data_IF_590405584986
#
_entry.id   IF_590405584986
#
_cell.length_a   1.000
_cell.length_b   1.000
_cell.length_c   1.000
_cell.angle_alpha   90.00
_cell.angle_beta   90.00
_cell.angle_gamma   90.00
#
_symmetry.space_group_name_H-M   'P 1'
#
loop_
_entity.id
_entity.type
_entity.pdbx_description
1 polymer ?
#
# COMPACT_ATOMS: atom_id res chain seq x y z
N UNK A 1 -6.45 -1.34 -7.03
CA UNK A 1 -6.68 -0.04 -7.15
C UNK A 1 -7.32 0.19 -7.69
N UNK A 2 -8.56 1.01 -7.40
CA UNK A 2 -9.64 1.24 -8.15
C UNK A 2 -9.86 2.73 -8.26
N UNK A 3 -9.72 3.15 -9.38
CA UNK A 3 -9.49 5.11 -9.41
C UNK A 3 -10.78 5.21 -9.38
N UNK A 4 -11.56 6.22 -8.60
CA UNK A 4 -11.87 7.14 -8.70
C UNK A 4 -12.26 7.80 -9.83
N UNK A 5 -13.71 8.05 -10.60
CA UNK A 5 -13.84 8.58 -12.04
C UNK A 5 -13.61 9.98 -12.26
N UNK A 6 -13.77 10.86 -11.00
CA UNK A 6 -13.61 12.19 -11.42
C UNK A 6 -11.94 12.34 -10.92
N UNK A 7 -11.72 12.73 -9.64
CA UNK A 7 -10.23 12.75 -9.01
C UNK A 7 -9.47 11.67 -9.42
N UNK A 8 -9.36 10.27 -10.82
CA UNK A 8 -8.44 9.66 -10.86
C UNK A 8 -7.70 8.64 -9.64
N UNK A 9 -8.00 8.70 -8.43
CA UNK A 9 -7.20 8.82 -7.57
C UNK A 9 -7.82 7.90 -6.74
N UNK A 10 -6.93 6.92 -5.52
CA UNK A 10 -7.43 6.03 -4.96
C UNK A 10 -6.83 5.65 -4.19
N UNK A 11 -7.32 5.74 -2.21
CA UNK A 11 -6.52 5.25 -1.43
C UNK A 11 -7.18 4.36 -0.38
N UNK A 12 -6.30 3.03 0.29
CA UNK A 12 -6.55 2.17 1.29
C UNK A 12 -5.74 2.08 2.20
N UNK A 13 -5.92 1.07 3.09
CA UNK A 13 -4.58 0.88 4.03
C UNK A 13 -4.34 -0.71 4.14
N UNK A 14 -3.18 -0.98 4.93
CA UNK A 14 -2.88 -2.25 5.04
C UNK A 14 -2.68 -2.63 6.48
N UNK A 15 -3.59 -3.01 7.10
CA UNK A 15 -2.90 -3.76 8.69
C UNK A 15 -2.28 -5.08 8.34
N UNK A 16 -1.19 -5.49 9.00
CA UNK A 16 -0.03 -6.24 9.25
C UNK A 16 0.08 -7.07 10.27
N UNK A 17 0.13 -7.84 10.95
CA UNK A 17 0.72 -8.00 12.51
C UNK A 17 0.92 -10.01 11.96
N UNK A 18 1.55 -10.44 13.48
CA UNK A 18 1.62 -12.01 13.42
C UNK A 18 0.64 -12.61 12.88
N UNK A 19 -0.89 -11.75 13.21
CA UNK A 19 -2.46 -12.40 13.22
C UNK A 19 -2.23 -13.85 14.18
N UNK A 20 -1.40 -13.88 15.34
CA UNK A 20 -1.93 -15.04 16.18
C UNK A 20 -1.92 -14.22 18.15
N UNK A 21 -1.21 -13.40 18.07
CA UNK A 21 -0.34 -13.08 19.60
C UNK A 21 -1.01 -11.58 19.78
N UNK A 22 -0.62 -11.03 20.72
CA UNK A 22 -1.22 -9.57 21.26
C UNK A 22 -0.13 -8.66 20.99
N UNK A 23 0.70 -9.10 20.45
CA UNK A 23 2.05 -8.05 20.28
C UNK A 23 2.12 -6.42 19.39
N UNK A 24 0.95 -6.79 18.73
CA UNK A 24 0.21 -5.33 18.40
C UNK A 24 0.60 -4.53 19.23
N UNK A 25 -0.46 -4.87 20.28
CA UNK A 25 -0.74 -3.96 21.66
C UNK A 25 0.58 -2.81 22.04
N UNK A 26 1.92 -3.60 21.67
CA UNK A 26 3.41 -2.94 21.84
C UNK A 26 3.92 -2.52 20.36
N UNK A 27 3.16 -2.31 19.42
CA UNK A 27 3.51 -1.49 18.32
C UNK A 27 4.30 -3.14 17.16
N UNK A 28 4.19 -4.31 17.62
CA UNK A 28 4.48 -4.99 16.79
C UNK A 28 3.68 -4.91 15.54
N UNK A 29 3.32 -4.28 14.61
CA UNK A 29 2.53 -4.58 13.77
C UNK A 29 3.22 -3.38 12.52
N UNK A 30 2.93 -3.47 10.99
CA UNK A 30 2.31 -2.83 10.21
C UNK A 30 1.94 -2.25 9.90
N UNK A 31 0.84 -0.65 9.34
CA UNK A 31 -0.03 -0.01 9.53
C UNK A 31 0.73 0.60 7.93
N UNK A 32 0.09 0.68 6.85
CA UNK A 32 0.64 1.23 6.26
C UNK A 32 -1.08 1.97 4.62
N UNK A 33 -0.66 2.98 4.65
CA UNK A 33 -0.98 4.05 3.49
C UNK A 33 -1.00 3.76 2.66
N UNK A 34 -1.46 3.40 1.28
CA UNK A 34 -1.02 3.37 -0.05
C UNK A 34 -1.97 4.60 -0.96
N UNK A 35 -1.72 5.28 -1.48
CA UNK A 35 -2.52 6.25 -2.69
C UNK A 35 -1.72 6.32 -3.76
N UNK A 36 -2.59 6.26 -4.55
CA UNK A 36 -2.65 6.73 -6.33
C UNK A 36 -3.35 8.02 -6.51
N UNK A 37 -2.11 8.80 -6.62
CA UNK A 37 -2.40 10.22 -7.58
C UNK A 37 -1.55 10.66 -8.47
N UNK A 38 -1.73 11.40 -8.94
CA UNK A 38 -0.48 11.94 -9.95
C UNK A 38 0.17 11.20 -10.94
N UNK A 39 -0.64 9.56 -11.51
CA UNK A 39 0.15 8.89 -12.07
C UNK A 39 1.00 7.86 -11.41
N UNK A 40 0.67 8.53 -9.92
CA UNK A 40 2.02 7.57 -8.65
C UNK A 40 1.31 6.51 -7.82
N UNK A 41 1.99 5.19 -7.67
CA UNK A 41 1.30 5.06 -6.52
C UNK A 41 2.52 5.06 -5.60
N UNK A 42 1.91 5.42 -4.12
CA UNK A 42 3.05 5.64 -3.05
C UNK A 42 2.76 5.01 -2.14
N UNK A 43 3.79 4.50 -1.04
CA UNK A 43 3.24 3.59 0.18
C UNK A 43 3.70 4.28 0.96
N UNK A 44 3.15 4.65 2.40
CA UNK A 44 3.46 5.40 3.85
C UNK A 44 3.43 4.48 4.66
N UNK A 45 4.19 4.52 5.97
CA UNK A 45 4.06 3.72 6.77
C UNK A 45 3.41 4.48 7.85
N UNK A 46 2.50 4.66 8.14
CA UNK A 46 1.73 5.71 9.16
C UNK A 46 2.45 4.88 10.73
N UNK A 47 2.10 3.61 11.32
CA UNK A 47 2.38 2.90 12.27
C UNK A 47 3.31 2.10 12.16
N UNK A 48 3.79 1.44 13.16
CA UNK A 48 5.03 0.14 12.98
C UNK A 48 6.59 0.38 13.00
N UNK A 49 7.34 -0.38 12.26
CA UNK A 49 7.04 -1.76 12.53
C UNK A 49 7.09 -2.45 14.21
N UNK A 50 7.45 -1.45 14.94
CA UNK A 50 8.28 -2.36 16.13
C UNK A 50 9.12 -3.31 15.72
N UNK A 51 9.13 -4.59 16.44
CA UNK A 51 9.65 -5.60 15.77
C UNK A 51 9.24 -6.59 15.21
N UNK A 52 7.86 -6.72 15.08
CA UNK A 52 7.35 -6.99 13.19
C UNK A 52 8.16 -7.54 12.37
N UNK A 53 8.26 -8.44 11.83
CA UNK A 53 9.11 -8.82 10.63
C UNK A 53 8.50 -9.88 9.65
N UNK A 54 8.33 -9.50 8.45
CA UNK A 54 7.68 -9.90 7.66
C UNK A 54 8.50 -10.48 5.85
N UNK A 55 8.51 -11.73 5.38
CA UNK A 55 9.07 -12.64 4.39
C UNK A 55 7.89 -11.80 3.25
N UNK A 56 6.26 -11.21 3.20
CA UNK A 56 5.60 -10.66 2.78
C UNK A 56 6.60 -9.28 1.74
N UNK A 57 5.74 -9.48 0.29
CA UNK A 57 6.22 -8.40 -0.62
C UNK A 57 5.17 -8.23 -1.45
N UNK A 58 5.15 -6.84 -2.06
CA UNK A 58 4.60 -6.58 -3.45
C UNK A 58 4.97 -7.43 -4.65
N UNK A 59 4.31 -8.32 -4.82
CA UNK A 59 4.39 -8.95 -6.04
C UNK A 59 3.70 -8.37 -7.01
N UNK A 60 2.39 -7.90 -7.36
CA UNK A 60 1.53 -7.15 -8.24
C UNK A 60 0.78 -5.94 -7.62
N UNK A 61 0.69 -5.59 -8.83
CA UNK A 61 -0.18 -4.12 -8.92
C UNK A 61 -0.98 -4.10 -10.21
N UNK A 62 -2.40 -3.88 -9.88
CA UNK A 62 -3.82 -3.71 -10.64
C UNK A 62 -4.20 -2.50 -10.53
N UNK A 63 -4.58 -1.57 -11.48
CA UNK A 63 -4.92 -0.52 -11.49
C UNK A 63 -6.09 -0.55 -12.49
N UNK A 64 -7.52 -0.24 -12.35
CA UNK A 64 -8.80 -0.90 -13.02
C UNK A 64 -9.30 1.23 -13.05
N UNK A 65 -9.86 1.25 -14.48
CA UNK A 65 -10.33 2.98 -14.28
C UNK A 65 -9.28 3.53 -14.72
N UNK A 66 -7.95 3.45 -14.97
CA UNK A 66 -6.54 3.57 -15.46
C UNK A 66 -7.44 4.27 -16.99
N UNK A 67 -6.78 5.31 -17.41
CA UNK A 67 -7.17 5.89 -18.56
C UNK A 67 -7.04 5.24 -20.37
N UNK A 68 -5.68 5.00 -20.37
CA UNK A 68 -5.14 4.23 -21.79
C UNK A 68 -3.83 3.49 -20.94
N UNK A 69 -3.23 2.95 -22.45
CA UNK A 69 -1.96 1.70 -21.75
C UNK A 69 -0.61 2.94 -21.42
N UNK A 70 -0.10 2.65 -20.28
CA UNK A 70 0.89 3.73 -19.99
C UNK A 70 1.96 3.37 -21.14
N UNK A 71 2.71 3.74 -21.48
CA UNK A 71 4.08 3.87 -21.96
C UNK A 71 5.57 3.70 -21.28
N UNK A 72 5.34 4.20 -20.19
CA UNK A 72 6.46 3.15 -18.83
C UNK A 72 6.02 3.12 -17.77
N UNK A 73 6.38 2.36 -16.98
CA UNK A 73 6.31 1.78 -15.38
C UNK A 73 7.41 1.98 -15.17
N UNK A 74 7.96 2.95 -13.93
CA UNK A 74 9.33 3.12 -12.92
C UNK A 74 8.64 2.58 -11.83
N UNK A 75 10.15 2.00 -11.11
CA UNK A 75 9.72 1.74 -9.60
C UNK A 75 10.98 2.64 -8.65
N UNK A 76 10.64 3.53 -8.26
CA UNK A 76 11.55 4.76 -7.31
C UNK A 76 12.12 4.24 -5.89
N UNK A 77 13.19 4.10 -5.22
CA UNK A 77 13.21 4.22 -4.11
C UNK A 77 12.86 5.17 -3.31
#
# INVERSE_FOLDING_TARGET
IALDKESKSAEGTLYMDDGLSFQYKKGDFLYLKYRFADNKLTSKLLEGPGNFKTKAWIERVVIVGYPSSPSQVTITS
#
